data_IF_233917443932
#
_entry.id   IF_233917443932
#
_cell.length_a   1.000
_cell.length_b   1.000
_cell.length_c   1.000
_cell.angle_alpha   90.00
_cell.angle_beta   90.00
_cell.angle_gamma   90.00
#
_symmetry.space_group_name_H-M   'P 1'
#
loop_
_entity.id
_entity.type
_entity.pdbx_description
1 polymer ?
#
# COMPACT_ATOMS: atom_id res chain seq x y z
N UNK A 1 -8.30 -41.20 2.85
CA UNK A 1 -8.15 -40.51 2.59
C UNK A 1 -9.40 -39.37 3.03
N UNK A 2 -9.08 -38.40 4.11
CA UNK A 2 -10.26 -37.76 4.53
C UNK A 2 -10.48 -36.41 3.87
N UNK A 3 -11.20 -36.62 2.78
CA UNK A 3 -12.23 -35.36 1.73
C UNK A 3 -12.54 -34.39 2.93
N UNK A 4 -12.16 -33.45 3.31
CA UNK A 4 -12.89 -32.47 3.87
C UNK A 4 -13.20 -31.40 3.10
N UNK A 5 -15.18 -31.48 2.75
CA UNK A 5 -15.40 -30.32 2.32
C UNK A 5 -14.38 -28.80 1.92
N UNK A 6 -13.91 -28.59 2.82
CA UNK A 6 -13.03 -27.20 2.66
C UNK A 6 -11.46 -27.60 2.36
N UNK A 7 -11.17 -28.26 2.03
CA UNK A 7 -10.08 -28.71 1.23
C UNK A 7 -10.00 -28.88 -0.42
N UNK A 8 -10.90 -29.65 -0.79
CA UNK A 8 -11.67 -29.59 -2.36
C UNK A 8 -12.06 -27.65 -2.92
N UNK A 9 -12.53 -27.12 -1.24
CA UNK A 9 -12.68 -25.97 -2.00
C UNK A 9 -11.80 -24.85 -2.13
N UNK A 10 -10.74 -25.08 -1.38
CA UNK A 10 -9.50 -24.40 -1.27
C UNK A 10 -8.60 -24.40 -2.57
N UNK A 11 -8.58 -25.93 -2.98
CA UNK A 11 -7.90 -26.29 -4.27
C UNK A 11 -8.79 -25.76 -5.30
N UNK A 12 -9.67 -25.68 -5.47
CA UNK A 12 -10.69 -24.85 -6.58
C UNK A 12 -10.62 -23.57 -6.90
N UNK A 13 -10.65 -23.09 -5.66
CA UNK A 13 -10.68 -21.81 -5.88
C UNK A 13 -9.33 -21.34 -5.92
N UNK A 14 -7.97 -21.71 -5.02
CA UNK A 14 -6.71 -20.77 -5.07
C UNK A 14 -6.61 -20.33 -3.42
N UNK A 15 -5.83 -20.55 -3.52
CA UNK A 15 -5.51 -18.95 -1.98
C UNK A 15 -5.60 -17.85 -2.54
N UNK A 16 -6.25 -17.13 -1.44
CA UNK A 16 -6.61 -15.63 -1.36
C UNK A 16 -4.94 -15.15 -1.95
N UNK A 17 -4.94 -13.74 -2.88
CA UNK A 17 -3.97 -13.61 -3.18
C UNK A 17 -3.12 -12.91 -2.05
N UNK A 18 -2.22 -13.10 -1.62
CA UNK A 18 -1.11 -12.82 -0.21
C UNK A 18 -2.11 -11.36 0.22
N UNK A 19 -2.26 -10.82 1.30
CA UNK A 19 -3.04 -9.90 1.56
C UNK A 19 -1.97 -9.04 1.63
N UNK A 20 -1.91 -7.49 0.69
CA UNK A 20 -0.70 -6.71 0.73
C UNK A 20 -0.48 -6.17 2.38
N UNK A 21 1.02 -6.51 2.86
CA UNK A 21 1.30 -6.11 4.26
C UNK A 21 0.75 -4.48 4.23
N UNK A 22 0.10 -3.86 5.04
CA UNK A 22 0.17 -2.51 5.90
C UNK A 22 1.35 -2.23 6.49
N UNK A 23 1.91 -1.28 5.84
CA UNK A 23 3.29 -0.60 6.25
C UNK A 23 2.85 0.41 7.15
N UNK A 24 1.68 1.20 7.12
CA UNK A 24 1.42 1.96 7.93
C UNK A 24 0.31 3.06 8.28
N UNK A 25 0.19 4.09 8.46
CA UNK A 25 -0.39 5.44 8.47
C UNK A 25 0.41 6.53 7.69
N UNK A 26 0.21 7.20 6.69
CA UNK A 26 0.42 8.20 6.30
C UNK A 26 0.22 9.81 7.23
N UNK A 27 0.66 10.90 6.69
CA UNK A 27 0.44 12.25 7.31
C UNK A 27 -1.13 12.48 7.88
N UNK A 28 -1.50 12.20 6.77
CA UNK A 28 -2.77 12.68 7.06
C UNK A 28 -3.85 11.39 7.55
N UNK A 29 -3.30 10.23 7.97
CA UNK A 29 -4.12 9.05 8.37
C UNK A 29 -4.31 8.07 7.33
N UNK A 30 -3.73 8.46 5.99
CA UNK A 30 -4.35 7.35 5.07
C UNK A 30 -3.52 5.82 5.15
N UNK A 31 -3.70 4.87 4.93
CA UNK A 31 -3.07 3.63 4.84
C UNK A 31 -2.28 3.15 3.87
N UNK A 32 -1.37 2.66 4.40
CA UNK A 32 0.03 2.84 3.25
C UNK A 32 0.15 1.22 3.26
N UNK A 33 0.21 0.63 2.26
CA UNK A 33 0.27 -0.40 1.83
C UNK A 33 1.88 -0.73 1.01
N UNK A 34 2.72 -2.38 1.55
CA UNK A 34 4.01 -2.16 0.57
C UNK A 34 3.93 -2.80 -0.60
N UNK A 35 4.21 -1.77 -1.28
CA UNK A 35 4.01 -1.66 -3.27
C UNK A 35 3.65 0.03 -3.39
N UNK A 36 2.73 0.38 -2.60
CA UNK A 36 2.48 1.75 -2.79
C UNK A 36 3.70 2.75 -3.42
N UNK A 37 3.74 3.37 -4.32
CA UNK A 37 4.23 4.99 -4.37
C UNK A 37 3.74 5.82 -3.07
N UNK A 38 5.02 6.61 -2.58
CA UNK A 38 4.62 7.46 -1.58
C UNK A 38 5.98 8.64 -2.12
N UNK A 39 5.22 9.90 -1.16
CA UNK A 39 6.46 10.69 -1.56
C UNK A 39 6.84 11.23 -0.01
N UNK A 40 7.83 11.24 0.35
CA UNK A 40 8.51 11.49 1.46
C UNK A 40 9.51 12.73 1.53
N UNK A 41 8.65 13.45 2.26
CA UNK A 41 9.67 14.89 2.97
C UNK A 41 10.12 15.26 4.14
N UNK A 42 11.17 15.83 4.05
CA UNK A 42 12.09 15.48 5.77
C UNK A 42 11.63 14.08 6.02
N UNK A 43 10.97 13.86 7.37
CA UNK A 43 11.20 12.67 8.07
C UNK A 43 9.18 12.03 7.91
N UNK A 44 8.59 12.74 6.97
CA UNK A 44 7.32 11.98 7.13
C UNK A 44 7.03 12.26 5.44
N UNK A 45 5.98 11.18 5.46
CA UNK A 45 5.42 10.54 4.03
C UNK A 45 4.19 10.36 3.70
N UNK A 46 4.11 10.50 2.53
CA UNK A 46 2.35 10.89 1.98
C UNK A 46 2.24 9.81 1.09
N UNK A 47 0.87 8.68 1.09
CA UNK A 47 0.34 8.18 -0.16
C UNK A 47 0.58 8.75 -1.24
N UNK A 48 0.63 8.58 -2.30
CA UNK A 48 0.96 9.41 -3.28
C UNK A 48 -0.69 9.24 -4.24
N UNK A 49 -1.70 8.24 -4.35
CA UNK A 49 -2.72 7.53 -4.87
C UNK A 49 -3.63 8.70 -4.16
N UNK A 50 -3.57 9.10 -2.78
CA UNK A 50 -4.66 10.02 -2.18
C UNK A 50 -4.30 11.25 -2.42
N UNK A 51 -3.17 11.60 -2.91
CA UNK A 51 -3.10 12.87 -3.08
C UNK A 51 -3.68 13.70 -4.54
N UNK A 52 -4.29 15.02 -4.55
CA UNK A 52 -4.08 15.51 -5.60
C UNK A 52 -2.75 16.07 -6.61
N UNK A 53 -2.77 15.91 -7.75
CA UNK A 53 -2.07 16.72 -8.50
C UNK A 53 -1.46 17.76 -8.22
N UNK A 54 -2.12 18.92 -7.33
CA UNK A 54 -1.42 19.96 -7.00
C UNK A 54 -1.00 19.80 -5.66
N UNK A 55 -1.20 19.18 -4.95
CA UNK A 55 -0.12 19.12 -4.12
C UNK A 55 0.76 18.26 -4.14
N UNK A 56 0.83 17.00 -4.97
CA UNK A 56 2.25 16.23 -5.36
C UNK A 56 3.21 17.52 -6.15
N UNK A 57 2.76 17.87 -6.73
CA UNK A 57 3.36 19.43 -7.54
C UNK A 57 3.75 20.18 -6.28
N UNK A 58 3.24 20.41 -5.49
CA UNK A 58 3.68 21.38 -3.84
C UNK A 58 4.59 20.99 -3.34
N UNK A 59 4.08 19.32 -2.86
CA UNK A 59 5.58 18.42 -2.01
C UNK A 59 6.78 18.41 -2.86
N UNK A 60 6.97 18.34 -4.32
CA UNK A 60 8.36 17.97 -5.12
C UNK A 60 8.80 19.48 -5.11
N UNK A 61 7.77 20.78 -5.03
CA UNK A 61 8.51 22.30 -5.08
C UNK A 61 9.47 22.00 -3.69
N UNK A 62 8.52 21.75 -2.37
CA UNK A 62 9.16 21.67 -1.17
C UNK A 62 10.11 20.67 -0.94
N UNK A 63 10.85 19.16 -1.86
CA UNK A 63 11.88 18.60 -2.04
C UNK A 63 12.01 17.56 -1.85
N UNK A 64 10.41 17.14 -2.02
CA UNK A 64 9.65 15.99 -1.56
C UNK A 64 10.03 15.07 -2.57
N UNK A 65 10.93 13.59 -2.09
CA UNK A 65 11.31 12.45 -3.27
C UNK A 65 10.20 11.31 -3.19
N UNK A 66 10.17 10.74 -4.96
CA UNK A 66 9.21 9.65 -4.78
C UNK A 66 9.84 8.20 -4.23
N UNK A 67 9.16 7.05 -3.45
CA UNK A 67 9.50 5.86 -3.12
C UNK A 67 8.21 5.30 -3.20
N UNK A 68 9.22 3.69 -2.80
CA UNK A 68 8.10 2.56 -2.87
C UNK A 68 8.35 2.29 -1.44
N UNK A 69 7.12 2.12 -0.86
CA UNK A 69 6.73 1.31 0.33
C UNK A 69 7.24 0.06 0.56
N UNK A 70 7.67 -0.10 1.93
CA UNK A 70 8.11 -1.79 2.34
C UNK A 70 8.22 -1.67 3.41
#
# INVERSE_FOLDING_TARGET
MIEHPDITRTIRMGYPEREQKHCGFDFFGNECFEGEEILVLDDEFFVKQELSNDAISILRYFGASSKIAK
#
